data_IF_553952880072
#
_entry.id   IF_553952880072
#
_cell.length_a   1.000
_cell.length_b   1.000
_cell.length_c   1.000
_cell.angle_alpha   90.00
_cell.angle_beta   90.00
_cell.angle_gamma   90.00
#
_symmetry.space_group_name_H-M   'P 1'
#
loop_
_entity.id
_entity.type
_entity.pdbx_description
1 polymer ?
#
# COMPACT_ATOMS: atom_id res chain seq x y z
N UNK A 1 32.63 7.26 -12.10
CA UNK A 1 32.05 6.41 -11.25
C UNK A 1 30.95 6.74 -12.01
N UNK A 2 30.22 6.12 -12.82
CA UNK A 2 28.57 6.42 -13.21
C UNK A 2 27.62 5.50 -12.09
N UNK A 3 27.34 6.12 -11.39
CA UNK A 3 26.31 5.82 -10.24
C UNK A 3 25.17 5.13 -11.28
N UNK A 4 24.26 4.20 -10.84
CA UNK A 4 23.14 3.40 -11.23
C UNK A 4 21.81 3.36 -10.28
N UNK A 5 21.11 4.21 -10.61
CA UNK A 5 19.87 4.12 -9.50
C UNK A 5 18.92 3.57 -9.87
N UNK A 6 18.11 2.98 -8.82
CA UNK A 6 17.12 1.80 -8.89
C UNK A 6 15.96 2.66 -8.86
N UNK A 7 14.94 2.75 -9.98
CA UNK A 7 13.19 3.31 -9.35
C UNK A 7 12.53 2.54 -8.70
N UNK A 8 11.87 3.33 -7.72
CA UNK A 8 11.17 2.80 -7.25
C UNK A 8 10.20 3.38 -7.82
N UNK A 9 8.59 2.74 -8.49
CA UNK A 9 7.76 3.12 -8.83
C UNK A 9 6.75 3.10 -7.74
N UNK A 10 6.31 3.43 -6.50
CA UNK A 10 5.32 3.96 -5.52
C UNK A 10 3.35 3.83 -6.50
N UNK A 11 3.22 3.27 -6.62
CA UNK A 11 1.29 3.08 -6.57
C UNK A 11 0.72 3.05 -5.43
N UNK A 12 0.34 4.30 -5.15
CA UNK A 12 -0.53 4.65 -4.14
C UNK A 12 -1.55 3.92 -4.07
N UNK A 13 -2.62 3.06 -3.64
CA UNK A 13 -3.21 2.12 -3.25
C UNK A 13 -4.71 2.92 -3.38
N UNK A 14 -5.30 2.79 -4.60
CA UNK A 14 -6.95 3.22 -4.37
C UNK A 14 -7.43 3.67 -2.82
N UNK A 15 -7.20 4.78 -2.27
CA UNK A 15 -7.71 5.84 -1.48
C UNK A 15 -9.53 5.87 -1.70
N UNK A 16 -10.22 5.10 -0.52
CA UNK A 16 -11.47 5.50 -1.06
C UNK A 16 -11.97 7.36 -1.36
N UNK A 17 -11.04 7.47 -1.95
CA UNK A 17 -11.17 9.01 -2.81
C UNK A 17 -11.26 9.14 -4.02
N UNK A 18 -12.21 10.17 -4.58
CA UNK A 18 -12.21 9.76 -6.04
C UNK A 18 -10.79 9.85 -6.64
N UNK A 19 -9.58 10.47 -6.36
CA UNK A 19 -8.70 10.49 -6.90
C UNK A 19 -7.49 9.40 -6.73
N UNK A 20 -6.86 9.02 -8.24
CA UNK A 20 -6.45 8.10 -8.21
C UNK A 20 -4.76 8.69 -8.68
N UNK A 21 -4.13 9.15 -8.02
CA UNK A 21 -2.88 9.76 -7.96
C UNK A 21 -1.11 8.62 -7.97
N UNK A 22 -0.81 8.80 -8.87
CA UNK A 22 0.25 8.13 -9.33
C UNK A 22 1.56 8.72 -8.57
N UNK A 23 2.39 8.30 -8.14
CA UNK A 23 3.72 8.83 -7.44
C UNK A 23 4.98 8.76 -7.77
N UNK A 24 5.98 8.99 -8.10
CA UNK A 24 7.25 8.76 -9.13
C UNK A 24 8.32 8.67 -8.01
N UNK A 25 8.74 7.88 -7.83
CA UNK A 25 9.80 7.92 -6.51
C UNK A 25 11.48 7.12 -6.90
N UNK A 26 12.47 7.91 -6.85
CA UNK A 26 13.78 7.08 -7.26
C UNK A 26 14.19 6.84 -5.69
N UNK A 27 15.13 5.67 -5.92
CA UNK A 27 15.30 4.89 -4.66
C UNK A 27 17.34 4.73 -5.66
N UNK A 28 18.10 5.60 -4.34
CA UNK A 28 19.65 4.98 -4.89
C UNK A 28 20.02 4.19 -3.50
N UNK A 29 21.09 3.74 -3.67
CA UNK A 29 21.37 3.13 -2.52
C UNK A 29 22.17 3.06 -1.92
N UNK A 30 21.60 3.34 -0.39
CA UNK A 30 22.49 4.15 0.96
C UNK A 30 21.89 5.13 0.68
N UNK A 31 20.77 5.48 0.35
CA UNK A 31 19.92 7.09 0.36
C UNK A 31 18.66 7.04 0.14
N UNK A 32 18.38 8.27 1.58
CA UNK A 32 16.64 8.38 1.14
C UNK A 32 15.52 8.13 -0.33
N UNK A 33 14.83 7.91 -0.17
CA UNK A 33 13.86 7.69 -1.45
C UNK A 33 14.08 9.05 -1.99
N UNK A 34 13.77 9.80 -3.15
CA UNK A 34 13.75 10.85 -3.31
C UNK A 34 12.38 11.20 -4.45
N UNK A 35 11.32 11.87 -3.96
CA UNK A 35 10.67 12.51 -4.64
C UNK A 35 10.70 13.20 -6.28
N UNK A 36 9.91 12.68 -6.91
CA UNK A 36 10.01 13.04 -8.43
C UNK A 36 9.17 13.48 -8.91
N UNK A 37 8.20 13.10 -8.59
CA UNK A 37 6.43 13.60 -9.35
C UNK A 37 5.50 12.96 -8.89
N UNK A 38 4.40 13.41 -9.37
CA UNK A 38 2.65 12.90 -9.09
C UNK A 38 2.23 12.69 -10.56
N UNK A 39 1.46 12.04 -10.68
CA UNK A 39 0.66 12.27 -11.70
C UNK A 39 -0.86 12.19 -11.07
N UNK A 40 -1.77 12.72 -11.69
CA UNK A 40 -3.37 12.62 -11.16
C UNK A 40 -4.08 11.47 -12.64
N UNK A 41 -4.02 10.66 -12.26
CA UNK A 41 -4.65 9.64 -13.02
C UNK A 41 -6.43 9.20 -12.76
N UNK A 42 -7.03 10.39 -11.92
CA UNK A 42 -8.28 10.64 -11.66
C UNK A 42 -9.13 10.12 -13.19
N UNK A 43 -10.68 9.56 -12.87
CA UNK A 43 -10.79 9.27 -14.37
C UNK A 43 -10.14 8.58 -15.45
N UNK A 44 -8.82 8.30 -15.69
CA UNK A 44 -8.21 7.96 -16.74
C UNK A 44 -7.86 6.50 -16.49
N UNK A 45 -8.47 5.52 -17.90
CA UNK A 45 -8.71 4.07 -17.61
C UNK A 45 -6.85 3.66 -18.05
N UNK A 46 -6.19 2.81 -16.84
CA UNK A 46 -4.73 2.81 -17.24
C UNK A 46 -5.21 1.96 -18.58
N UNK A 47 -4.24 2.16 -19.61
CA UNK A 47 -3.91 1.24 -20.64
C UNK A 47 -2.07 1.05 -20.58
N UNK A 48 -1.77 -0.05 -20.93
CA UNK A 48 0.00 -0.50 -20.92
C UNK A 48 0.57 0.65 -21.79
N UNK A 49 0.44 0.92 -22.95
CA UNK A 49 1.34 2.38 -23.62
C UNK A 49 1.27 3.34 -22.91
N UNK A 50 0.10 3.80 -22.34
CA UNK A 50 -0.10 5.06 -21.63
C UNK A 50 0.95 4.71 -20.39
N UNK A 51 0.71 3.70 -19.62
CA UNK A 51 2.05 3.52 -18.27
C UNK A 51 3.12 3.35 -18.59
N UNK A 52 2.98 2.65 -19.70
CA UNK A 52 4.67 2.53 -20.41
C UNK A 52 5.22 3.88 -20.49
N UNK A 53 4.49 4.69 -20.99
CA UNK A 53 5.22 6.07 -21.62
C UNK A 53 5.61 7.18 -20.38
N UNK A 54 4.15 6.99 -20.01
CA UNK A 54 4.23 7.61 -18.15
C UNK A 54 5.64 7.61 -17.84
N UNK A 55 5.98 6.45 -18.05
CA UNK A 55 6.78 5.83 -16.74
C UNK A 55 8.57 6.50 -17.62
N UNK A 56 8.22 5.96 -19.45
CA UNK A 56 9.26 6.56 -19.91
C UNK A 56 10.15 7.91 -19.55
N UNK A 57 8.73 8.70 -19.94
CA UNK A 57 9.30 10.13 -19.56
C UNK A 57 9.93 10.75 -18.54
N UNK A 58 9.20 10.17 -17.37
CA UNK A 58 10.14 10.22 -16.31
C UNK A 58 11.25 10.02 -15.77
N UNK A 59 11.92 8.48 -16.65
CA UNK A 59 13.28 8.06 -16.82
C UNK A 59 13.87 8.97 -17.97
N UNK A 60 13.37 9.42 -18.65
CA UNK A 60 13.81 10.55 -19.91
C UNK A 60 14.21 11.68 -19.49
N UNK A 61 13.47 11.87 -18.64
CA UNK A 61 13.55 13.40 -17.55
C UNK A 61 14.57 13.33 -16.89
N UNK A 62 15.25 12.57 -15.94
CA UNK A 62 16.61 12.30 -15.24
C UNK A 62 17.34 11.89 -16.18
N UNK A 63 17.41 10.94 -17.41
CA UNK A 63 18.33 9.96 -18.11
C UNK A 63 18.73 8.96 -17.60
N UNK A 64 18.27 8.11 -19.13
CA UNK A 64 18.20 6.74 -18.55
C UNK A 64 18.97 5.84 -18.76
N UNK A 65 20.50 6.46 -18.60
CA UNK A 65 21.25 5.36 -18.47
C UNK A 65 21.73 5.28 -16.91
N UNK A 66 21.31 6.15 -16.11
CA UNK A 66 21.12 6.37 -14.52
C UNK A 66 20.31 5.14 -13.77
N UNK A 67 19.22 4.52 -14.94
CA UNK A 67 18.50 3.63 -14.11
C UNK A 67 19.21 2.08 -14.59
N UNK A 68 18.57 1.17 -13.20
CA UNK A 68 19.25 0.12 -13.42
C UNK A 68 17.32 -0.60 -13.76
N UNK A 69 16.66 -0.58 -13.04
CA UNK A 69 15.29 -1.10 -12.94
C UNK A 69 13.94 -0.34 -12.46
N UNK A 70 13.04 -0.47 -12.45
CA UNK A 70 11.34 0.10 -12.07
C UNK A 70 10.72 -1.28 -11.37
N UNK A 71 10.23 -0.56 -10.16
CA UNK A 71 9.42 -1.54 -9.29
C UNK A 71 8.10 -1.13 -9.25
N UNK A 72 7.60 -1.81 -9.64
CA UNK A 72 5.82 -1.71 -9.46
C UNK A 72 4.55 -2.68 -9.00
N UNK A 73 3.56 -2.73 -9.02
CA UNK A 73 2.61 -3.16 -8.05
C UNK A 73 2.45 -4.25 -9.37
N UNK A 74 2.08 -5.27 -8.77
CA UNK A 74 1.42 -6.74 -9.97
C UNK A 74 0.53 -6.94 -11.07
N UNK A 75 -0.11 -5.21 -10.76
CA UNK A 75 -1.45 -5.37 -11.58
C UNK A 75 -0.78 -5.78 -12.88
N UNK A 76 -1.92 -6.21 -13.65
CA UNK A 76 -2.41 -7.22 -15.16
C UNK A 76 -1.53 -5.75 -16.29
N UNK A 77 -2.00 -5.06 -16.05
CA UNK A 77 -1.35 -3.60 -16.75
C UNK A 77 0.02 -3.45 -16.89
N UNK A 78 -0.20 -3.42 -15.83
CA UNK A 78 2.20 -3.76 -15.25
C UNK A 78 2.84 -4.48 -15.79
N UNK A 79 2.24 -5.90 -15.72
CA UNK A 79 2.63 -7.01 -16.20
C UNK A 79 3.23 -7.01 -17.67
N UNK A 80 2.03 -6.41 -18.34
CA UNK A 80 2.26 -6.33 -19.87
C UNK A 80 3.31 -5.32 -19.68
N UNK A 81 3.63 -4.11 -19.59
CA UNK A 81 4.61 -3.19 -19.72
C UNK A 81 5.67 -3.45 -19.05
N UNK A 82 5.82 -4.06 -18.26
CA UNK A 82 7.32 -5.08 -17.62
C UNK A 82 7.90 -5.63 -19.23
N UNK A 83 6.95 -5.62 -20.33
CA UNK A 83 7.50 -6.66 -21.60
C UNK A 83 8.36 -4.68 -22.14
N UNK A 84 8.57 -4.09 -21.77
CA UNK A 84 8.93 -2.41 -22.43
C UNK A 84 9.54 -2.05 -21.48
N UNK A 85 10.18 -2.29 -20.15
CA UNK A 85 10.88 -1.51 -19.35
C UNK A 85 11.89 -2.74 -18.53
N UNK A 86 13.13 -2.63 -17.82
CA UNK A 86 13.41 -3.21 -17.32
C UNK A 86 12.70 -3.57 -15.82
N UNK A 87 11.84 -3.75 -15.63
CA UNK A 87 11.06 -3.96 -14.62
C UNK A 87 11.14 -4.98 -13.65
N UNK A 88 10.38 -5.04 -12.32
CA UNK A 88 10.10 -6.14 -11.43
C UNK A 88 8.76 -6.13 -10.17
N UNK A 89 8.30 -6.85 -9.71
CA UNK A 89 7.46 -6.72 -8.93
C UNK A 89 7.33 -6.22 -7.38
N UNK A 90 6.24 -5.10 -7.01
CA UNK A 90 6.90 -4.81 -5.91
C UNK A 90 6.77 -5.65 -4.30
N UNK A 91 7.67 -5.96 -3.95
CA UNK A 91 8.00 -6.95 -2.86
C UNK A 91 6.45 -6.95 -1.31
N UNK A 92 6.21 -5.50 -1.12
CA UNK A 92 5.10 -5.19 -0.15
C UNK A 92 4.23 -5.53 -0.95
N UNK A 93 3.71 -5.85 -2.06
CA UNK A 93 2.50 -6.40 -2.68
C UNK A 93 2.63 -8.04 -2.39
N UNK A 94 3.88 -8.43 -3.24
CA UNK A 94 4.05 -9.95 -2.99
C UNK A 94 3.32 -10.26 -1.05
N UNK A 95 4.38 -9.58 -0.53
CA UNK A 95 3.87 -10.16 1.03
C UNK A 95 2.68 -9.95 1.48
N UNK A 96 1.64 -8.95 0.80
CA UNK A 96 -0.04 -8.70 0.50
C UNK A 96 -0.35 -9.68 0.57
N UNK A 97 0.30 -10.35 -0.45
CA UNK A 97 -0.65 -11.75 -1.29
C UNK A 97 -0.21 -13.00 -0.04
N UNK A 98 1.18 -13.20 0.17
CA UNK A 98 1.53 -14.18 1.09
C UNK A 98 0.60 -14.18 2.27
N UNK A 99 0.46 -12.54 2.91
CA UNK A 99 -0.60 -12.85 4.14
C UNK A 99 -1.41 -13.30 4.41
N UNK A 100 -2.31 -13.25 2.59
CA UNK A 100 -3.59 -13.53 2.67
C UNK A 100 -3.73 -14.91 2.33
N UNK A 101 -2.46 -15.71 1.93
CA UNK A 101 -2.61 -17.23 1.92
C UNK A 101 -2.33 -17.86 3.18
N UNK A 102 -1.68 -17.04 3.76
CA UNK A 102 -1.64 -17.69 5.51
C UNK A 102 -3.00 -17.55 6.45
N UNK A 103 -3.68 -16.28 6.00
CA UNK A 103 -4.72 -16.27 7.03
C UNK A 103 -6.39 -17.09 6.32
N UNK A 104 -6.41 -17.15 4.87
CA UNK A 104 -6.87 -17.60 4.56
C UNK A 104 -7.77 -18.95 5.35
N UNK A 105 -7.31 -19.74 5.91
CA UNK A 105 -8.04 -20.53 6.83
C UNK A 105 -8.60 -19.70 7.60
N UNK A 106 -8.34 -19.05 8.16
CA UNK A 106 -8.97 -18.23 9.44
C UNK A 106 -9.91 -17.13 8.74
N UNK A 107 -10.42 -16.87 7.62
CA UNK A 107 -11.34 -15.98 7.36
C UNK A 107 -12.39 -15.62 8.31
N UNK A 108 -13.34 -16.75 8.52
CA UNK A 108 -14.32 -16.69 9.56
C UNK A 108 -14.02 -15.51 11.23
N UNK A 109 -13.03 -15.98 11.49
CA UNK A 109 -12.38 -15.28 13.01
C UNK A 109 -12.28 -13.86 12.75
N UNK A 110 -11.29 -13.89 11.30
CA UNK A 110 -11.30 -12.57 10.75
C UNK A 110 -12.25 -11.33 10.12
N UNK A 111 -13.36 -12.28 9.50
CA UNK A 111 -15.17 -11.52 9.61
C UNK A 111 -15.50 -11.35 10.73
N UNK A 112 -15.88 -11.95 11.92
CA UNK A 112 -16.43 -11.79 13.27
C UNK A 112 -15.39 -10.66 13.91
N UNK A 113 -13.92 -10.81 14.19
CA UNK A 113 -13.23 -9.31 14.50
C UNK A 113 -13.37 -8.23 13.77
N UNK A 114 -13.89 -8.57 11.92
CA UNK A 114 -13.70 -6.91 11.61
C UNK A 114 -15.57 -6.61 12.20
N UNK A 115 -16.47 -7.59 12.34
CA UNK A 115 -17.75 -6.97 12.63
C UNK A 115 -17.43 -6.20 14.23
N UNK A 116 -16.91 -7.01 14.97
CA UNK A 116 -16.71 -6.30 16.35
C UNK A 116 -16.48 -4.90 16.04
N UNK A 117 -15.02 -4.99 15.17
CA UNK A 117 -14.16 -3.43 15.34
C UNK A 117 -15.46 -2.67 14.17
N UNK A 118 -16.12 -3.02 13.58
CA UNK A 118 -17.19 -1.94 12.36
C UNK A 118 -17.87 -1.04 13.51
N UNK A 119 -18.51 -2.49 14.36
CA UNK A 119 -19.53 -2.12 15.46
C UNK A 119 -19.41 -0.84 15.87
N UNK A 120 -17.81 -1.16 16.73
CA UNK A 120 -17.63 0.02 17.53
C UNK A 120 -17.27 1.25 16.66
N UNK A 121 -16.44 1.25 15.81
CA UNK A 121 -16.12 2.59 14.84
C UNK A 121 -17.19 3.07 14.14
N UNK A 122 -18.52 2.63 14.15
CA UNK A 122 -19.62 3.11 13.21
C UNK A 122 -20.60 3.49 14.56
N UNK A 123 -20.48 3.40 16.16
CA UNK A 123 -21.57 3.74 16.83
C UNK A 123 -20.72 4.76 17.82
N UNK A 124 -21.03 6.06 18.10
CA UNK A 124 -20.57 7.04 18.91
C UNK A 124 -20.75 6.38 20.21
N UNK A 125 -21.74 5.91 20.96
CA UNK A 125 -21.92 6.11 22.14
C UNK A 125 -21.09 4.70 22.67
N UNK A 126 -21.32 3.37 22.16
CA UNK A 126 -20.87 2.17 22.15
C UNK A 126 -19.31 2.22 22.34
N UNK A 127 -18.75 3.18 21.16
CA UNK A 127 -17.56 3.23 21.06
C UNK A 127 -16.63 4.27 22.26
N UNK A 128 -17.68 5.18 22.72
CA UNK A 128 -16.97 6.27 23.89
C UNK A 128 -16.85 5.05 25.23
N UNK A 129 -18.19 4.38 25.69
CA UNK A 129 -17.81 3.22 26.89
C UNK A 129 -16.68 2.65 26.30
N UNK A 130 -16.50 2.04 25.78
CA UNK A 130 -15.41 1.30 25.11
C UNK A 130 -14.22 2.08 25.22
N UNK A 131 -13.95 3.41 25.50
CA UNK A 131 -12.69 4.23 25.41
C UNK A 131 -12.42 4.12 26.60
N UNK A 132 -13.40 4.60 27.45
CA UNK A 132 -13.45 4.64 28.91
C UNK A 132 -13.17 3.54 29.74
N UNK A 133 -13.91 2.17 29.60
CA UNK A 133 -13.24 1.24 29.96
C UNK A 133 -11.64 0.73 29.49
N UNK A 134 -11.23 1.20 28.62
CA UNK A 134 -10.16 0.81 28.29
C UNK A 134 -8.91 1.51 28.81
N UNK A 135 -9.20 2.88 29.11
CA UNK A 135 -8.30 4.24 29.43
C UNK A 135 -8.08 3.57 30.88
N UNK A 136 -9.36 2.61 31.90
CA UNK A 136 -9.14 3.06 33.09
C UNK A 136 -8.23 1.53 33.01
N UNK A 137 -7.70 0.74 32.28
CA UNK A 137 -6.68 -0.70 32.23
C UNK A 137 -5.41 -0.24 31.80
N UNK A 138 -5.30 0.37 30.41
CA UNK A 138 -4.32 0.72 30.19
C UNK A 138 -4.54 2.34 29.67
N UNK A 139 -3.38 3.01 29.78
CA UNK A 139 -3.22 4.05 29.31
C UNK A 139 -2.33 4.45 28.19
N UNK A 140 -1.78 3.48 27.64
CA UNK A 140 -0.96 3.48 26.42
C UNK A 140 -2.23 2.82 25.07
N UNK A 141 -3.09 3.37 24.49
CA UNK A 141 -3.91 2.59 23.92
C UNK A 141 -4.19 2.98 22.40
N UNK A 142 -3.77 1.72 21.14
CA UNK A 142 -4.58 2.37 19.88
C UNK A 142 -5.53 1.50 19.65
N UNK A 143 -6.67 2.96 19.14
CA UNK A 143 -7.98 2.74 18.65
C UNK A 143 -8.17 1.22 17.72
N UNK A 144 -9.46 0.55 17.89
CA UNK A 144 -9.63 -0.67 17.16
C UNK A 144 -9.34 -0.25 15.81
N UNK A 145 -8.40 -0.74 14.75
CA UNK A 145 -8.18 -0.70 14.07
C UNK A 145 -8.68 -1.75 12.79
N UNK A 146 -9.23 -0.83 11.79
CA UNK A 146 -9.85 -2.05 10.57
C UNK A 146 -8.85 -2.70 9.35
N UNK A 147 -8.64 -3.61 9.03
CA UNK A 147 -7.47 -3.95 8.31
C UNK A 147 -7.78 -3.44 6.92
N UNK A 148 -6.74 -2.83 6.23
CA UNK A 148 -6.99 -2.62 5.04
C UNK A 148 -6.69 -3.87 3.81
N UNK A 149 -6.99 -4.21 2.65
CA UNK A 149 -7.09 -5.25 2.21
C UNK A 149 -5.87 -5.04 0.85
N UNK A 150 -5.30 -4.11 0.86
CA UNK A 150 -4.03 -3.26 0.19
C UNK A 150 -2.84 -3.02 0.77
N UNK A 151 -2.93 -3.43 2.61
CA UNK A 151 -1.56 -3.64 3.30
C UNK A 151 -1.41 -4.60 3.96
N UNK A 152 -0.38 -5.23 3.54
CA UNK A 152 0.27 -6.77 4.17
C UNK A 152 0.47 -6.01 5.93
N UNK A 153 0.56 -5.11 6.18
CA UNK A 153 1.11 -5.13 8.24
C UNK A 153 -0.29 -4.56 8.53
N UNK A 154 -1.43 -4.37 8.14
CA UNK A 154 -2.66 -3.81 8.19
C UNK A 154 -3.44 -5.00 9.41
N UNK A 155 -3.35 -5.81 8.72
CA UNK A 155 -3.79 -7.40 9.16
C UNK A 155 -3.08 -7.47 10.77
N UNK A 156 -1.98 -7.57 11.09
CA UNK A 156 -1.47 -8.10 11.96
C UNK A 156 -1.96 -6.49 12.87
N UNK A 157 -1.81 -5.64 12.57
CA UNK A 157 -2.31 -4.30 13.61
C UNK A 157 -3.79 -4.71 13.79
N UNK A 158 -4.56 -4.84 13.31
CA UNK A 158 -5.87 -4.94 13.20
C UNK A 158 -6.12 -5.87 14.20
N UNK A 159 -5.66 -7.25 14.23
CA UNK A 159 -5.65 -8.72 14.90
C UNK A 159 -5.21 -7.99 16.62
N UNK A 160 -4.06 -7.50 16.47
CA UNK A 160 -3.28 -6.85 17.54
C UNK A 160 -4.35 -6.01 18.40
N UNK A 161 -4.83 -5.32 17.60
CA UNK A 161 -5.66 -3.69 18.27
C UNK A 161 -7.40 -4.92 19.03
N UNK A 162 -7.61 -6.00 18.57
CA UNK A 162 -8.68 -6.35 19.35
C UNK A 162 -8.28 -7.31 20.18
N UNK A 163 -7.13 -7.99 20.11
CA UNK A 163 -6.41 -8.82 21.30
C UNK A 163 -6.08 -8.06 22.34
N UNK A 164 -5.56 -7.04 22.22
CA UNK A 164 -5.14 -5.64 23.01
C UNK A 164 -6.27 -5.03 23.84
N UNK A 165 -7.45 -5.24 23.41
CA UNK A 165 -8.59 -4.84 23.53
C UNK A 165 -9.47 -5.59 24.93
N UNK A 166 -8.88 -6.68 25.13
CA UNK A 166 -9.26 -7.26 26.13
C UNK A 166 -8.91 -6.63 27.85
#
# INVERSE_FOLDING_TARGET
MNQKFSVFHLRLSKVPSPYHIVNFLVKVPSQPSIFITSIDTTGITQVVDTVAADISKVIDKIGAYKFASVVTDDAPVMKVAWKHLSAFGCAAHAMNLLVKYILGPYESILSDCSAIAKFFNNHHRPLGFFDDARKSENPVIRTLIVASRTRWFSQYNFLKSVLDAR
#
